data_IF_765063097236
#
_entry.id   IF_765063097236
#
_cell.length_a   1.000
_cell.length_b   1.000
_cell.length_c   1.000
_cell.angle_alpha   90.00
_cell.angle_beta   90.00
_cell.angle_gamma   90.00
#
_symmetry.space_group_name_H-M   'P 1'
#
loop_
_entity.id
_entity.type
_entity.pdbx_description
1 polymer ?
#
# COMPACT_ATOMS: atom_id res chain seq x y z
N UNK A 1 24.28 24.05 -61.35
CA UNK A 1 23.98 23.78 -59.62
C UNK A 1 23.31 24.46 -59.13
N UNK A 2 22.13 24.17 -58.50
CA UNK A 2 21.07 24.79 -57.39
C UNK A 2 21.47 24.05 -56.34
N UNK A 3 22.10 24.87 -55.29
CA UNK A 3 22.71 24.51 -53.71
C UNK A 3 21.37 24.88 -53.10
N UNK A 4 21.12 23.75 -52.61
CA UNK A 4 19.86 23.54 -51.48
C UNK A 4 20.65 24.20 -50.09
N UNK A 5 20.21 25.10 -49.65
CA UNK A 5 20.00 25.72 -48.07
C UNK A 5 19.30 24.52 -47.14
N UNK A 6 19.61 23.54 -46.66
CA UNK A 6 19.22 23.19 -45.27
C UNK A 6 19.31 23.72 -44.39
N UNK A 7 18.11 24.47 -43.57
CA UNK A 7 17.91 25.25 -42.39
C UNK A 7 17.88 24.36 -41.64
N UNK A 8 18.37 24.28 -40.46
CA UNK A 8 17.88 23.01 -39.56
C UNK A 8 17.16 24.26 -38.43
N UNK A 9 16.29 23.99 -37.65
CA UNK A 9 15.47 24.80 -36.92
C UNK A 9 16.11 23.66 -35.71
N UNK A 10 17.00 24.76 -34.99
CA UNK A 10 17.20 24.19 -33.59
C UNK A 10 16.02 24.70 -32.58
N UNK A 11 15.02 23.09 -32.46
CA UNK A 11 14.19 23.43 -31.44
C UNK A 11 14.67 23.30 -30.23
N UNK A 12 15.02 24.24 -29.53
CA UNK A 12 14.97 24.82 -27.72
C UNK A 12 13.63 24.42 -27.18
N UNK A 13 13.39 23.09 -26.52
CA UNK A 13 12.94 22.44 -25.66
C UNK A 13 12.99 23.67 -24.60
N UNK A 14 12.42 24.63 -24.45
CA UNK A 14 12.56 25.42 -22.71
C UNK A 14 12.15 24.34 -21.83
N UNK A 15 12.58 23.46 -21.10
CA UNK A 15 12.13 22.87 -20.06
C UNK A 15 11.19 23.81 -19.19
N UNK A 16 10.02 24.10 -19.01
CA UNK A 16 9.18 24.31 -18.46
C UNK A 16 9.63 24.30 -16.58
N UNK A 17 9.66 25.33 -16.16
CA UNK A 17 9.93 24.92 -14.44
C UNK A 17 8.76 24.26 -13.88
N UNK A 18 8.67 23.53 -12.98
CA UNK A 18 7.70 22.75 -12.51
C UNK A 18 7.09 23.89 -11.56
N UNK A 19 5.55 24.02 -11.96
CA UNK A 19 5.05 25.20 -10.96
C UNK A 19 4.03 24.70 -9.28
N UNK A 20 4.35 24.75 -8.41
CA UNK A 20 3.86 25.14 -7.71
C UNK A 20 2.82 25.51 -6.97
N UNK A 21 1.57 25.42 -6.57
CA UNK A 21 0.85 25.71 -6.21
C UNK A 21 -0.18 25.34 -4.71
N UNK A 22 -0.01 26.15 -4.12
CA UNK A 22 -0.65 26.09 -2.57
C UNK A 22 -2.33 26.10 -2.23
N UNK A 23 -2.35 25.44 -1.44
CA UNK A 23 -3.91 25.56 -0.78
C UNK A 23 -4.03 25.26 0.19
N UNK A 24 -5.25 25.73 1.19
CA UNK A 24 -5.23 26.08 2.70
C UNK A 24 -6.31 26.15 3.14
N UNK A 25 -6.83 25.28 4.10
CA UNK A 25 -7.93 25.64 4.62
C UNK A 25 -8.57 26.95 5.09
N UNK A 26 -8.46 27.95 4.81
CA UNK A 26 -9.18 29.78 5.00
C UNK A 26 -8.36 29.88 3.85
N UNK A 27 -8.29 29.57 2.32
CA UNK A 27 -8.04 29.99 1.21
C UNK A 27 -8.51 30.78 0.39
N UNK A 28 -8.60 31.17 -0.52
CA UNK A 28 -9.68 31.76 -1.55
C UNK A 28 -9.45 31.10 -3.04
N UNK A 29 -10.69 30.40 -3.56
CA UNK A 29 -10.76 29.88 -5.06
C UNK A 29 -10.15 31.06 -6.21
N UNK A 30 -10.37 31.82 -6.11
CA UNK A 30 -10.09 33.43 -6.60
C UNK A 30 -8.33 33.76 -6.68
N UNK A 31 -8.13 33.06 -5.27
CA UNK A 31 -6.19 33.49 -5.48
C UNK A 31 -5.69 32.82 -6.50
N UNK A 32 -4.43 33.64 -6.27
CA UNK A 32 -3.55 33.00 -7.42
C UNK A 32 -2.99 31.22 -7.56
N UNK A 33 -3.09 30.91 -6.14
CA UNK A 33 -2.45 29.49 -5.92
C UNK A 33 -1.10 29.86 -5.21
N UNK A 34 -0.82 31.14 -4.87
CA UNK A 34 0.74 31.13 -4.52
C UNK A 34 0.89 31.39 -2.95
N UNK A 35 1.74 30.96 -1.96
CA UNK A 35 2.08 30.47 -0.66
C UNK A 35 0.91 31.70 -0.33
N UNK A 36 1.22 32.98 -0.53
CA UNK A 36 0.93 34.58 0.24
C UNK A 36 -0.73 34.30 -0.30
N UNK A 37 -1.12 33.74 -1.28
CA UNK A 37 -2.43 33.81 -1.68
C UNK A 37 -3.00 32.51 -2.38
N UNK A 38 -3.55 31.65 -1.05
CA UNK A 38 -3.23 30.41 -1.61
C UNK A 38 -4.66 29.90 -1.88
N UNK A 39 -5.06 28.45 -2.82
CA UNK A 39 -6.63 28.02 -3.03
C UNK A 39 -7.44 27.72 -1.64
N UNK A 40 -8.58 27.49 -1.67
CA UNK A 40 -9.04 26.98 -0.97
C UNK A 40 -9.56 25.96 -1.32
N UNK A 41 -9.62 25.03 -2.54
CA UNK A 41 -10.00 23.63 -2.86
C UNK A 41 -8.98 22.79 -3.99
N UNK A 42 -9.19 21.39 -3.72
CA UNK A 42 -7.87 20.77 -4.31
C UNK A 42 -8.80 20.95 -5.83
N UNK A 43 -9.65 21.01 -5.87
CA UNK A 43 -10.61 21.06 -7.45
C UNK A 43 -10.10 22.22 -8.20
N UNK A 44 -9.89 23.93 -7.46
CA UNK A 44 -9.15 24.63 -8.18
C UNK A 44 -7.52 24.46 -8.73
N UNK A 45 -7.10 23.82 -7.50
CA UNK A 45 -5.00 23.55 -7.35
C UNK A 45 -4.92 22.51 -8.75
N UNK A 46 -6.54 21.78 -9.10
CA UNK A 46 -5.50 20.73 -9.97
C UNK A 46 -6.29 21.06 -11.56
N UNK A 47 -7.06 22.08 -11.59
CA UNK A 47 -7.28 23.41 -12.94
C UNK A 47 -5.79 23.58 -13.32
N UNK A 48 -5.05 24.00 -12.91
CA UNK A 48 -3.72 24.81 -12.58
C UNK A 48 -2.52 23.88 -12.91
N UNK A 49 -2.94 22.69 -12.48
CA UNK A 49 -1.50 21.87 -12.86
C UNK A 49 -1.31 20.82 -13.76
N UNK A 50 0.15 20.32 -14.03
CA UNK A 50 0.65 20.07 -15.78
C UNK A 50 1.78 19.16 -14.73
N UNK A 51 2.00 18.22 -16.04
CA UNK A 51 2.68 17.33 -15.62
C UNK A 51 4.06 17.89 -15.07
N UNK A 52 4.85 17.49 -14.06
CA UNK A 52 6.15 17.83 -13.31
C UNK A 52 5.30 18.95 -12.39
N UNK A 53 4.06 19.43 -11.69
CA UNK A 53 3.95 20.20 -11.05
C UNK A 53 3.12 19.61 -9.42
N UNK A 54 2.92 20.42 -8.92
CA UNK A 54 2.76 20.30 -7.15
C UNK A 54 1.58 21.02 -6.60
N UNK A 55 0.82 20.76 -5.98
CA UNK A 55 -0.53 20.70 -5.02
C UNK A 55 0.15 20.86 -3.29
N UNK A 56 0.59 21.84 -2.83
CA UNK A 56 1.01 21.56 -1.62
C UNK A 56 -0.38 21.74 -0.77
N UNK A 57 -0.89 21.16 0.04
CA UNK A 57 -1.90 21.49 0.97
C UNK A 57 -1.09 22.16 2.42
N UNK A 58 -1.77 22.70 2.98
CA UNK A 58 -0.99 23.30 4.31
C UNK A 58 -1.93 23.05 5.41
N UNK A 59 -0.78 23.10 6.31
CA UNK A 59 -1.51 22.15 7.52
C UNK A 59 -2.77 22.65 8.18
N UNK A 60 -3.51 22.15 8.83
CA UNK A 60 -4.89 22.54 9.61
C UNK A 60 -5.67 21.59 8.92
N UNK A 61 -6.87 21.35 9.24
CA UNK A 61 -7.92 20.43 9.18
C UNK A 61 -9.12 21.22 8.12
N UNK A 62 -9.39 20.47 6.59
CA UNK A 62 -10.21 20.76 5.35
C UNK A 62 -11.31 19.91 5.73
N UNK A 63 -12.56 21.00 6.40
CA UNK A 63 -13.67 19.98 6.36
C UNK A 63 -14.71 19.84 5.55
N UNK A 64 -14.59 18.61 4.83
CA UNK A 64 -14.94 18.62 3.52
C UNK A 64 -16.98 18.57 3.75
N UNK A 65 -17.40 19.31 2.55
CA UNK A 65 -18.92 18.81 2.67
C UNK A 65 -19.29 18.55 1.35
N UNK A 66 -21.13 17.69 1.12
CA UNK A 66 -21.14 17.18 0.20
C UNK A 66 -20.78 18.14 -1.41
N UNK A 67 -21.06 19.36 -1.19
CA UNK A 67 -21.22 20.34 -2.01
C UNK A 67 -19.64 20.36 -3.06
N UNK A 68 -18.66 19.51 -2.34
CA UNK A 68 -17.47 20.04 -2.37
C UNK A 68 -17.25 18.18 -3.45
N UNK A 69 -18.50 17.54 -3.63
CA UNK A 69 -17.59 16.30 -4.36
C UNK A 69 -18.19 16.71 -5.59
N UNK A 70 -16.92 16.27 -6.38
CA UNK A 70 -16.58 16.61 -7.77
C UNK A 70 -17.73 15.44 -8.34
N UNK A 71 -18.04 14.87 -8.74
CA UNK A 71 -18.97 14.22 -9.26
C UNK A 71 -19.33 12.55 -8.80
N UNK A 72 -19.91 12.17 -9.77
CA UNK A 72 -20.43 10.67 -9.42
C UNK A 72 -19.65 9.81 -10.44
N UNK A 73 -19.49 8.68 -10.44
CA UNK A 73 -18.50 7.65 -11.57
C UNK A 73 -19.09 6.16 -11.10
N UNK A 74 -18.85 5.82 -12.37
CA UNK A 74 -19.44 4.31 -12.31
C UNK A 74 -20.94 4.46 -11.54
N UNK A 75 -22.11 5.70 -11.74
CA UNK A 75 -23.35 5.68 -11.24
C UNK A 75 -23.54 5.52 -9.62
N UNK A 76 -22.61 4.77 -9.12
CA UNK A 76 -22.27 4.51 -7.46
C UNK A 76 -21.33 4.73 -6.46
N UNK A 77 -20.19 5.72 -7.26
CA UNK A 77 -19.40 6.69 -6.57
C UNK A 77 -19.46 8.01 -6.51
N UNK A 78 -19.63 8.69 -5.25
CA UNK A 78 -19.32 10.01 -5.22
C UNK A 78 -18.29 9.98 -4.83
N UNK A 79 -17.72 10.69 -5.79
CA UNK A 79 -16.08 11.23 -6.12
C UNK A 79 -15.78 12.32 -5.09
N UNK A 80 -15.18 12.70 -4.13
CA UNK A 80 -15.14 13.83 -3.60
C UNK A 80 -13.91 14.60 -4.04
N UNK A 81 -12.35 13.77 -3.95
CA UNK A 81 -11.46 14.48 -5.38
C UNK A 81 -11.75 13.25 -6.52
N UNK A 82 -12.01 13.72 -7.86
CA UNK A 82 -11.61 13.03 -9.13
C UNK A 82 -10.42 13.36 -9.48
N UNK A 83 -9.33 13.08 -9.31
CA UNK A 83 -7.91 12.99 -10.31
C UNK A 83 -7.59 12.71 -11.63
N UNK A 84 -8.26 13.73 -12.11
CA UNK A 84 -8.05 12.94 -13.79
C UNK A 84 -7.05 13.77 -14.96
N UNK A 85 -6.11 14.52 -14.05
CA UNK A 85 -5.06 14.93 -15.19
C UNK A 85 -3.80 14.03 -14.78
N UNK A 86 -3.10 13.45 -15.70
CA UNK A 86 -2.22 12.25 -15.63
C UNK A 86 -0.69 13.56 -15.84
N UNK A 87 0.32 12.72 -15.05
CA UNK A 87 1.57 13.16 -15.20
C UNK A 87 2.15 12.43 -15.95
N UNK A 88 3.49 12.26 -15.96
CA UNK A 88 3.99 11.64 -17.06
C UNK A 88 5.42 10.88 -16.53
N UNK A 89 5.88 9.83 -17.16
CA UNK A 89 7.34 9.63 -16.46
C UNK A 89 8.00 10.43 -16.44
N UNK A 90 8.92 10.57 -15.08
CA UNK A 90 10.07 11.55 -14.92
C UNK A 90 9.71 13.15 -14.58
N UNK A 91 7.94 13.06 -14.39
CA UNK A 91 7.55 13.98 -14.44
C UNK A 91 5.91 13.96 -14.25
N UNK A 92 5.65 13.44 -12.59
CA UNK A 92 4.70 13.03 -12.11
C UNK A 92 4.12 14.65 -11.28
N UNK A 93 2.34 14.38 -11.53
CA UNK A 93 1.76 15.47 -10.75
C UNK A 93 1.52 14.71 -9.30
N UNK A 94 1.98 15.97 -8.54
CA UNK A 94 2.52 15.40 -7.05
C UNK A 94 1.09 16.43 -5.63
N UNK A 95 0.45 15.86 -5.52
CA UNK A 95 -0.76 16.42 -4.17
C UNK A 95 -0.04 15.73 -2.89
N UNK A 96 0.80 16.74 -1.70
CA UNK A 96 1.29 16.77 -0.88
C UNK A 96 0.82 17.44 0.13
N UNK A 97 1.18 17.49 1.56
CA UNK A 97 1.26 18.09 2.63
C UNK A 97 2.53 18.79 2.35
N UNK A 98 2.38 20.25 2.71
CA UNK A 98 3.86 20.78 3.02
C UNK A 98 4.56 20.42 3.63
N UNK A 99 5.87 20.27 3.30
CA UNK A 99 6.75 20.00 3.94
C UNK A 99 6.93 20.23 5.94
N UNK A 100 6.82 19.29 6.84
CA UNK A 100 6.77 19.96 8.21
C UNK A 100 5.16 20.02 8.58
N UNK A 101 4.41 20.05 7.45
CA UNK A 101 2.80 20.53 7.99
C UNK A 101 2.40 19.00 7.29
N UNK A 102 1.24 18.67 8.18
CA UNK A 102 0.17 17.39 7.85
C UNK A 102 -1.23 18.14 8.05
N UNK A 103 -1.56 18.12 6.70
CA UNK A 103 -3.08 18.52 6.41
C UNK A 103 -4.04 17.15 6.92
N UNK A 104 -4.92 17.63 7.06
CA UNK A 104 -6.45 16.21 7.39
C UNK A 104 -7.82 16.73 7.00
N UNK A 105 -8.29 15.64 5.77
CA UNK A 105 -9.08 15.84 5.10
C UNK A 105 -10.07 15.30 6.52
N UNK A 106 -10.87 15.87 6.23
CA UNK A 106 -12.24 15.32 7.09
C UNK A 106 -13.63 15.42 6.73
N UNK A 107 -13.90 13.95 5.99
CA UNK A 107 -15.26 13.62 5.59
C UNK A 107 -16.32 12.72 6.33
N UNK A 108 -16.98 13.55 7.87
CA UNK A 108 -17.95 13.06 8.53
C UNK A 108 -19.01 13.75 7.97
N UNK A 109 -18.74 15.06 7.49
CA UNK A 109 -20.12 15.63 6.84
C UNK A 109 -20.39 14.62 5.40
N UNK A 110 -19.47 14.42 4.63
CA UNK A 110 -19.86 13.82 3.33
C UNK A 110 -20.71 12.51 3.61
N UNK A 111 -21.79 12.53 2.80
CA UNK A 111 -22.77 11.67 3.52
C UNK A 111 -23.92 11.73 2.36
N UNK A 112 -23.88 11.24 1.09
CA UNK A 112 -24.12 11.33 0.19
C UNK A 112 -25.43 9.82 0.07
N UNK A 113 -26.85 10.07 0.15
CA UNK A 113 -27.44 9.17 0.39
C UNK A 113 -27.27 8.06 -0.76
N UNK A 114 -27.31 7.06 -0.86
CA UNK A 114 -27.31 5.82 -1.70
C UNK A 114 -26.29 5.72 -2.52
N UNK A 115 -24.87 6.48 -2.33
CA UNK A 115 -23.69 6.59 -2.90
C UNK A 115 -22.33 5.56 -1.85
N UNK A 116 -21.33 5.01 -2.69
CA UNK A 116 -20.55 5.13 -2.05
C UNK A 116 -19.53 6.35 -2.36
N UNK A 117 -18.91 6.26 -1.12
CA UNK A 117 -17.74 7.53 -1.05
C UNK A 117 -16.41 6.90 -1.54
N UNK A 118 -16.43 7.60 -2.52
CA UNK A 118 -14.54 7.75 -2.87
C UNK A 118 -13.56 8.57 -3.06
N UNK A 119 -13.47 9.06 -2.01
CA UNK A 119 -12.63 10.80 -1.29
C UNK A 119 -11.88 10.80 -2.13
N UNK A 120 -10.48 9.88 -2.90
CA UNK A 120 -9.28 9.89 -3.70
C UNK A 120 -9.57 9.74 -4.97
N UNK A 121 -10.75 9.36 -5.88
CA UNK A 121 -10.90 8.53 -6.94
C UNK A 121 -9.85 9.09 -7.98
N UNK A 122 -8.70 8.22 -8.11
CA UNK A 122 -7.41 8.30 -9.22
C UNK A 122 -8.32 7.85 -10.61
N UNK A 123 -8.09 8.67 -10.95
CA UNK A 123 -8.56 8.57 -12.67
C UNK A 123 -7.15 9.12 -13.63
N UNK A 124 -6.26 8.71 -13.19
CA UNK A 124 -5.10 9.26 -14.02
C UNK A 124 -3.44 8.57 -13.85
N UNK A 125 -2.94 9.03 -14.69
CA UNK A 125 -1.43 8.15 -14.43
C UNK A 125 -0.67 8.61 -13.78
N UNK A 126 0.73 8.49 -13.16
CA UNK A 126 1.98 9.12 -12.65
C UNK A 126 1.43 10.37 -11.99
N UNK A 127 1.03 9.88 -11.31
CA UNK A 127 0.74 10.72 -9.88
C UNK A 127 1.48 10.40 -8.49
N UNK A 128 1.42 11.43 -7.64
CA UNK A 128 2.06 10.94 -5.70
C UNK A 128 1.03 11.87 -5.16
N UNK A 129 0.43 10.62 -4.32
CA UNK A 129 -0.01 11.39 -3.31
C UNK A 129 0.64 11.05 -1.71
N UNK A 130 0.79 12.52 -1.05
CA UNK A 130 1.15 12.43 0.27
C UNK A 130 1.61 13.21 1.18
N UNK A 131 1.59 12.71 2.46
CA UNK A 131 1.71 13.00 3.76
C UNK A 131 0.54 14.12 4.08
N UNK A 132 -0.46 13.23 4.17
CA UNK A 132 -1.64 13.91 4.59
C UNK A 132 -2.66 12.76 5.40
N UNK A 133 -3.46 13.25 5.91
CA UNK A 133 -4.19 12.40 6.66
C UNK A 133 -5.88 12.07 5.94
N UNK A 134 -6.71 11.26 5.89
CA UNK A 134 -7.99 11.02 5.40
C UNK A 134 -8.49 10.49 6.35
N UNK A 135 -9.70 11.15 7.37
CA UNK A 135 -10.28 10.89 8.83
C UNK A 135 -12.12 10.61 8.29
N UNK A 136 -12.82 10.18 8.69
CA UNK A 136 -13.99 10.10 8.49
C UNK A 136 -14.82 9.87 7.75
N UNK A 137 -14.55 8.75 6.50
CA UNK A 137 -15.27 8.58 5.71
C UNK A 137 -16.61 7.87 6.09
N UNK A 138 -17.77 7.92 5.29
CA UNK A 138 -19.07 7.60 5.46
C UNK A 138 -19.29 6.47 5.01
N UNK A 139 -20.38 5.89 5.75
CA UNK A 139 -21.29 5.08 4.35
C UNK A 139 -22.71 5.17 4.72
N UNK A 140 -23.74 5.29 3.73
CA UNK A 140 -25.01 5.52 4.19
C UNK A 140 -26.11 4.44 3.60
N UNK A 141 -25.35 3.39 2.66
CA UNK A 141 -25.77 2.23 2.02
C UNK A 141 -26.21 0.77 3.05
N UNK A 142 -27.36 0.86 3.80
CA UNK A 142 -27.22 -0.24 4.69
C UNK A 142 -27.16 -1.73 3.88
N UNK A 143 -27.45 -1.88 2.21
CA UNK A 143 -26.85 -3.54 1.66
C UNK A 143 -25.46 -3.45 1.88
N UNK A 144 -24.90 -4.64 1.08
CA UNK A 144 -23.77 -4.78 0.70
C UNK A 144 -23.02 -3.64 0.15
N UNK A 145 -22.08 -2.99 0.69
CA UNK A 145 -21.96 -2.26 0.47
C UNK A 145 -20.38 -1.87 0.28
N UNK A 146 -18.97 -0.91 -0.01
CA UNK A 146 -18.24 -0.37 -0.03
C UNK A 146 -17.75 0.93 -0.21
N UNK A 147 -16.98 1.86 0.67
CA UNK A 147 -16.09 3.28 0.32
C UNK A 147 -15.27 2.85 0.80
N UNK A 148 -14.30 3.99 -0.27
CA UNK A 148 -12.79 3.72 -0.42
C UNK A 148 -12.28 5.36 -0.38
N UNK A 149 -11.23 5.38 0.93
CA UNK A 149 -10.38 6.27 1.40
C UNK A 149 -9.78 6.94 -0.36
N UNK A 150 -8.90 5.80 -1.16
CA UNK A 150 -8.04 6.01 -1.74
C UNK A 150 -8.68 4.99 -2.86
N UNK A 151 -8.86 5.49 -4.06
CA UNK A 151 -9.47 3.88 -5.10
C UNK A 151 -8.75 4.58 -6.48
N UNK A 152 -7.78 3.25 -6.91
CA UNK A 152 -6.95 3.42 -8.24
C UNK A 152 -8.25 2.64 -9.07
N UNK A 153 -9.19 3.01 -10.31
CA UNK A 153 -9.47 2.56 -10.79
C UNK A 153 -9.39 2.83 -12.55
N UNK A 154 -9.91 1.77 -13.35
CA UNK A 154 -9.85 2.34 -14.88
C UNK A 154 -8.54 1.60 -15.58
N UNK A 155 -7.78 1.46 -14.83
CA UNK A 155 -6.49 1.00 -15.76
C UNK A 155 -5.11 1.71 -15.00
N UNK A 156 -5.57 2.93 -14.27
CA UNK A 156 -4.36 3.65 -14.36
C UNK A 156 -3.27 3.66 -13.25
N UNK A 157 -2.31 3.97 -13.77
CA UNK A 157 -0.64 3.07 -13.31
C UNK A 157 0.44 4.30 -13.04
N UNK A 158 1.32 3.64 -12.75
CA UNK A 158 2.47 4.38 -12.11
C UNK A 158 2.05 5.74 -11.56
N UNK A 159 1.17 5.02 -10.67
CA UNK A 159 0.77 6.02 -9.22
C UNK A 159 1.57 5.63 -7.58
N UNK A 160 1.74 6.55 -7.32
CA UNK A 160 2.30 6.60 -6.06
C UNK A 160 1.56 6.90 -4.72
N UNK A 161 1.33 6.33 -3.92
CA UNK A 161 0.71 6.93 -2.79
C UNK A 161 1.62 7.00 -1.21
N UNK A 162 2.12 7.88 -0.63
CA UNK A 162 3.37 7.48 0.17
C UNK A 162 2.99 8.15 1.87
N UNK A 163 2.93 7.57 2.75
CA UNK A 163 3.13 8.50 4.00
C UNK A 163 1.49 8.93 4.09
N UNK A 164 0.42 8.43 3.93
CA UNK A 164 -0.83 8.40 3.85
C UNK A 164 -1.61 8.06 4.77
N UNK A 165 -1.83 8.22 6.54
CA UNK A 165 -2.83 7.45 6.80
C UNK A 165 -4.97 8.01 6.85
N UNK A 166 -5.43 6.77 7.23
CA UNK A 166 -6.52 6.43 6.71
C UNK A 166 -7.19 6.54 7.54
N UNK A 167 -8.35 6.30 8.56
CA UNK A 167 -8.24 6.21 9.80
C UNK A 167 -9.80 7.02 10.25
N UNK A 168 -10.37 6.02 11.93
CA UNK A 168 -11.35 6.62 12.16
C UNK A 168 -12.80 6.60 11.18
N UNK A 169 -12.86 6.08 10.02
CA UNK A 169 -13.83 6.34 9.08
C UNK A 169 -14.33 4.62 9.16
N UNK A 170 -15.04 4.78 7.91
CA UNK A 170 -16.07 3.52 7.54
C UNK A 170 -16.13 2.90 6.07
N UNK A 171 -14.41 3.32 5.31
CA UNK A 171 -14.10 3.02 3.92
C UNK A 171 -12.46 2.00 4.48
N UNK A 172 -12.61 1.12 3.11
CA UNK A 172 -11.36 0.73 2.69
C UNK A 172 -10.54 1.66 2.61
N UNK A 173 -9.10 1.46 3.13
CA UNK A 173 -8.21 2.47 3.18
C UNK A 173 -7.45 2.77 1.48
N UNK A 174 -7.30 1.99 1.49
CA UNK A 174 -6.74 1.92 -0.18
C UNK A 174 -6.90 0.73 -0.80
N UNK A 175 -7.74 1.21 -2.24
CA UNK A 175 -8.30 -0.32 -3.15
C UNK A 175 -7.79 -0.17 -4.55
N UNK A 176 -7.43 -0.88 -4.96
CA UNK A 176 -6.82 -0.77 -6.53
C UNK A 176 -7.42 -1.84 -6.93
N UNK A 177 -8.50 -1.91 -7.88
CA UNK A 177 -9.02 -2.27 -8.85
C UNK A 177 -8.97 -3.12 -10.45
N UNK A 178 -8.15 -1.96 -11.10
CA UNK A 178 -7.49 -1.50 -12.68
C UNK A 178 -6.14 -0.79 -12.31
N UNK A 179 -5.42 -1.26 -12.90
CA UNK A 179 -4.23 -0.81 -13.36
C UNK A 179 -2.96 -1.49 -12.99
N UNK A 180 -1.45 -1.38 -13.44
CA UNK A 180 0.03 -1.31 -13.20
C UNK A 180 0.76 -0.63 -12.07
N UNK A 181 1.63 -0.99 -11.92
CA UNK A 181 2.85 -0.33 -11.48
C UNK A 181 3.05 0.77 -10.37
N UNK A 182 1.89 0.10 -9.71
CA UNK A 182 1.28 1.49 -8.49
C UNK A 182 1.95 0.81 -7.41
N UNK A 183 2.05 2.29 -6.64
CA UNK A 183 2.94 1.53 -5.11
C UNK A 183 2.40 2.05 -4.12
N UNK A 184 1.77 1.47 -3.36
CA UNK A 184 1.27 2.11 -1.95
C UNK A 184 2.81 1.64 -0.61
N UNK A 185 3.23 2.85 -0.45
CA UNK A 185 4.61 3.58 0.16
C UNK A 185 4.61 4.04 1.39
N UNK A 186 4.53 3.51 2.78
CA UNK A 186 4.57 3.66 3.84
C UNK A 186 3.34 4.45 4.46
N UNK A 187 1.99 4.08 3.96
CA UNK A 187 0.60 3.91 4.41
C UNK A 187 0.50 3.77 5.70
N UNK A 188 -0.68 4.16 6.16
CA UNK A 188 -1.22 3.59 7.58
C UNK A 188 -2.95 3.30 7.38
N UNK A 189 -3.45 2.37 7.74
CA UNK A 189 -5.06 2.47 7.57
C UNK A 189 -4.99 1.46 9.03
N UNK A 190 -5.91 2.42 9.94
CA UNK A 190 -5.89 2.12 10.83
C UNK A 190 -7.86 2.50 12.00
N UNK A 191 -8.42 1.60 12.89
CA UNK A 191 -9.41 1.80 13.21
C UNK A 191 -10.81 2.83 12.41
N UNK A 192 -10.80 1.61 11.01
CA UNK A 192 -11.92 1.76 10.11
C UNK A 192 -12.75 1.03 10.51
N UNK A 193 -14.33 1.20 10.20
CA UNK A 193 -15.14 0.13 10.77
C UNK A 193 -16.80 0.32 10.75
N UNK A 194 -16.96 0.13 9.18
CA UNK A 194 -18.31 0.31 8.92
C UNK A 194 -19.40 -0.32 9.82
N UNK A 195 -20.63 0.75 10.53
CA UNK A 195 -21.16 0.42 11.09
C UNK A 195 -22.74 0.56 10.57
N UNK A 196 -22.45 0.45 9.80
CA UNK A 196 -24.09 0.93 8.74
C UNK A 196 -24.75 -0.52 7.69
N UNK A 197 -23.63 -0.40 6.76
CA UNK A 197 -23.81 -1.83 5.73
C UNK A 197 -24.36 -3.16 6.97
N UNK A 198 -25.26 -3.34 5.84
CA UNK A 198 -24.96 -5.35 6.43
C UNK A 198 -25.66 -5.45 8.18
N UNK A 199 -26.15 -4.17 8.69
CA UNK A 199 -26.21 -4.05 9.59
C UNK A 199 -25.24 -4.44 10.51
N UNK A 200 -24.32 -3.27 10.39
CA UNK A 200 -22.87 -2.85 10.76
C UNK A 200 -22.08 -4.17 11.26
N UNK A 201 -21.79 -5.30 10.61
CA UNK A 201 -20.55 -6.25 10.29
C UNK A 201 -19.48 -5.90 10.31
N UNK A 202 -19.17 -4.99 9.67
CA UNK A 202 -18.16 -4.03 9.35
C UNK A 202 -16.94 -5.39 8.23
N UNK A 203 -17.88 -6.08 7.69
CA UNK A 203 -16.94 -7.13 6.80
C UNK A 203 -17.10 -7.08 5.43
N UNK A 204 -16.49 -5.58 5.29
CA UNK A 204 -16.28 -4.96 3.64
C UNK A 204 -15.09 -3.96 4.18
N UNK A 205 -13.99 -3.75 5.59
CA UNK A 205 -13.29 -2.84 5.67
C UNK A 205 -12.15 -2.90 6.12
N UNK A 206 -11.38 -3.30 4.83
CA UNK A 206 -9.79 -4.13 5.10
C UNK A 206 -9.39 -2.35 5.07
N UNK A 207 -7.64 -2.82 5.48
CA UNK A 207 -6.55 -1.42 5.65
C UNK A 207 -6.54 -1.47 4.39
N UNK A 208 -6.14 -2.50 3.51
CA UNK A 208 -5.58 -2.50 1.86
C UNK A 208 -6.06 -3.13 1.06
N UNK A 209 -6.75 -3.00 0.06
CA UNK A 209 -6.85 -4.03 -1.03
C UNK A 209 -6.27 -3.82 -2.62
N UNK A 210 -6.60 -5.10 -3.15
CA UNK A 210 -5.73 -5.18 -4.27
C UNK A 210 -6.70 -6.56 -5.10
N UNK A 211 -7.51 -5.80 -5.91
CA UNK A 211 -8.29 -6.85 -6.23
C UNK A 211 -8.56 -6.35 -8.62
N UNK A 212 -7.14 -6.65 -8.90
CA UNK A 212 -6.72 -6.19 -10.58
C UNK A 212 -6.63 -7.30 -11.49
N UNK A 213 -6.66 -7.17 -12.50
CA UNK A 213 -7.35 -8.08 -13.52
C UNK A 213 -5.72 -8.63 -14.16
N UNK A 214 -5.85 -10.04 -14.68
CA UNK A 214 -4.52 -10.26 -15.46
C UNK A 214 -3.64 -9.36 -15.69
N UNK A 215 -3.60 -8.90 -16.47
CA UNK A 215 -2.78 -7.66 -17.20
C UNK A 215 -2.42 -6.82 -16.36
N UNK A 216 -3.08 -5.91 -14.83
CA UNK A 216 -2.45 -4.94 -14.35
C UNK A 216 -1.45 -5.55 -13.27
N UNK A 217 -0.34 -5.43 -13.72
CA UNK A 217 0.76 -6.46 -12.67
C UNK A 217 1.51 -5.83 -12.10
N UNK A 218 2.71 -5.72 -11.42
CA UNK A 218 3.63 -4.90 -10.93
C UNK A 218 3.15 -3.84 -9.68
N UNK A 219 1.88 -4.00 -8.98
CA UNK A 219 1.17 -3.29 -7.69
C UNK A 219 2.41 -4.22 -6.53
N UNK A 220 2.42 -2.95 -5.95
CA UNK A 220 3.48 -3.27 -4.63
C UNK A 220 2.97 -2.21 -3.19
N UNK A 221 3.13 -3.03 -2.39
CA UNK A 221 2.51 -2.64 -0.97
C UNK A 221 4.08 -2.39 -0.09
N UNK A 222 4.35 -1.35 0.41
CA UNK A 222 5.74 -1.49 1.07
C UNK A 222 5.82 -0.49 2.04
N UNK A 223 5.88 -1.52 3.46
CA UNK A 223 6.27 -0.49 4.45
C UNK A 223 5.10 0.06 5.36
N UNK A 224 3.71 -0.57 5.03
CA UNK A 224 2.22 -0.23 5.04
C UNK A 224 1.59 -0.56 6.81
N UNK A 225 1.19 -0.05 7.17
CA UNK A 225 0.66 -0.99 8.54
C UNK A 225 -0.92 -0.41 8.47
N UNK A 226 -1.58 -1.32 8.50
CA UNK A 226 -2.87 -1.91 8.79
C UNK A 226 -3.35 -2.30 10.57
N UNK A 227 -4.44 -1.56 11.04
CA UNK A 227 -4.55 -2.02 12.70
C UNK A 227 -5.63 -1.85 13.12
N UNK A 228 -6.46 -2.47 13.53
CA UNK A 228 -8.09 -2.24 13.72
C UNK A 228 -8.91 -1.86 12.94
N UNK A 229 -8.72 -2.39 11.54
CA UNK A 229 -9.86 -2.19 10.76
C UNK A 229 -10.55 -3.84 10.85
N UNK A 230 -12.43 -3.26 10.59
CA UNK A 230 -13.09 -4.29 11.07
C UNK A 230 -13.22 -5.33 10.31
N UNK A 231 -12.26 -5.58 9.25
CA UNK A 231 -12.04 -6.69 8.36
C UNK A 231 -10.57 -7.32 8.45
N UNK A 232 -10.06 -7.41 7.44
CA UNK A 232 -8.67 -7.67 7.16
C UNK A 232 -7.89 -6.71 7.27
N UNK A 233 -6.39 -7.17 7.46
CA UNK A 233 -5.42 -5.85 7.19
C UNK A 233 -5.28 -5.76 5.81
N UNK A 234 -4.76 -6.62 5.05
CA UNK A 234 -4.57 -6.95 3.44
C UNK A 234 -5.34 -7.79 2.54
N UNK A 235 -6.04 -7.39 1.72
CA UNK A 235 -7.20 -8.47 1.03
C UNK A 235 -6.62 -8.50 -0.44
N UNK A 236 -6.48 -9.55 -0.83
CA UNK A 236 -5.95 -9.93 -2.33
C UNK A 236 -7.11 -10.81 -3.37
N UNK A 237 -8.58 -11.09 -2.66
CA UNK A 237 -9.76 -12.03 -2.83
C UNK A 237 -9.73 -10.78 -4.61
N UNK A 238 -10.35 -12.11 -5.03
CA UNK A 238 -10.39 -11.94 -6.79
C UNK A 238 -9.33 -11.20 -7.32
N UNK A 239 -7.95 -10.97 -7.07
CA UNK A 239 -6.73 -10.75 -8.15
C UNK A 239 -6.40 -11.36 -8.56
N UNK A 240 -6.02 -11.52 -9.96
CA UNK A 240 -6.16 -11.89 -10.90
C UNK A 240 -4.63 -12.00 -11.62
N UNK A 241 -3.64 -11.02 -10.84
CA UNK A 241 -2.16 -10.48 -11.29
C UNK A 241 -1.31 -10.80 -10.16
N UNK A 242 -0.23 -10.64 -9.72
CA UNK A 242 0.70 -11.09 -8.99
C UNK A 242 0.94 -9.44 -8.02
N UNK A 243 0.72 -9.14 -6.98
CA UNK A 243 0.90 -8.65 -5.83
C UNK A 243 2.32 -8.74 -4.81
N UNK A 244 2.70 -7.74 -4.61
CA UNK A 244 3.79 -8.11 -3.37
C UNK A 244 3.37 -7.23 -1.98
N UNK A 245 3.43 -7.37 -0.95
CA UNK A 245 3.41 -7.23 0.15
C UNK A 245 5.14 -7.14 0.73
N UNK A 246 5.58 -6.19 1.07
CA UNK A 246 7.12 -6.41 1.32
C UNK A 246 7.28 -4.92 2.50
N UNK A 247 7.97 -5.69 3.44
CA UNK A 247 7.77 -4.93 4.98
C UNK A 247 6.45 -4.72 5.41
N UNK A 248 4.95 -4.92 5.22
CA UNK A 248 3.90 -5.02 5.62
C UNK A 248 3.57 -5.42 7.17
N UNK A 249 2.79 -4.36 8.18
CA UNK A 249 2.46 -4.99 9.27
C UNK A 249 0.78 -5.14 9.51
N UNK A 250 0.41 -6.19 10.04
CA UNK A 250 -1.18 -6.31 9.85
C UNK A 250 -1.24 -6.62 11.53
N UNK A 251 -1.79 -6.21 12.43
CA UNK A 251 -2.07 -6.34 13.66
C UNK A 251 -3.53 -5.59 14.07
N UNK A 252 -4.62 -6.88 15.01
CA UNK A 252 -6.00 -6.10 15.60
C UNK A 252 -6.79 -6.24 14.58
N UNK A 253 -6.57 -7.22 13.35
CA UNK A 253 -7.37 -6.87 12.22
C UNK A 253 -8.70 -7.75 12.46
N UNK A 254 -9.81 -7.15 12.36
CA UNK A 254 -11.43 -7.90 13.01
C UNK A 254 -11.34 -7.23 14.29
N UNK A 255 -10.61 -6.53 14.91
CA UNK A 255 -11.36 -5.65 15.91
C UNK A 255 -11.31 -4.26 15.83
N UNK A 256 -12.10 -3.78 16.68
CA UNK A 256 -12.17 -1.72 16.68
C UNK A 256 -11.45 -1.29 17.76
N UNK A 257 -11.03 -1.74 18.25
CA UNK A 257 -9.72 -1.97 19.21
C UNK A 257 -9.25 -2.50 19.57
N UNK A 258 -8.07 -2.85 20.91
CA UNK A 258 -7.01 -4.22 20.92
C UNK A 258 -7.87 -5.29 21.51
N UNK A 259 -9.37 -4.48 22.11
CA UNK A 259 -9.77 -5.50 23.15
C UNK A 259 -11.18 -6.09 22.52
N UNK A 260 -11.91 -5.45 21.63
CA UNK A 260 -13.42 -5.62 20.76
C UNK A 260 -13.20 -6.10 19.90
N UNK A 261 -13.22 -7.13 19.03
CA UNK A 261 -13.32 -7.44 18.14
C UNK A 261 -15.04 -7.28 17.60
N UNK A 262 -14.77 -7.01 16.19
CA UNK A 262 -15.91 -7.03 15.53
C UNK A 262 -16.38 -8.42 14.36
N UNK A 263 -17.12 -8.28 13.71
CA UNK A 263 -17.96 -9.59 12.51
C UNK A 263 -17.05 -9.84 11.69
N UNK A 264 -15.93 -8.54 11.03
CA UNK A 264 -15.69 -8.81 10.12
C UNK A 264 -14.52 -9.94 9.88
N UNK A 265 -13.78 -10.13 9.18
CA UNK A 265 -13.10 -11.57 9.07
C UNK A 265 -12.07 -11.43 9.84
N UNK A 266 -11.10 -10.18 9.56
CA UNK A 266 -10.13 -10.47 10.97
C UNK A 266 -8.82 -11.15 10.20
N UNK A 267 -8.32 -11.39 9.26
CA UNK A 267 -7.21 -11.79 9.00
C UNK A 267 -5.95 -10.77 8.68
N UNK A 268 -4.62 -11.05 8.78
CA UNK A 268 -3.75 -10.11 8.49
C UNK A 268 -3.94 -9.49 7.21
N UNK A 269 -3.03 -10.86 6.70
CA UNK A 269 -2.74 -11.04 5.19
C UNK A 269 -3.63 -11.82 4.49
N UNK A 270 -4.66 -11.78 3.67
CA UNK A 270 -5.64 -12.36 2.72
C UNK A 270 -5.08 -12.32 1.53
N UNK A 271 -4.36 -13.35 1.35
CA UNK A 271 -3.24 -13.26 -0.36
C UNK A 271 -3.83 -14.37 -1.37
N UNK A 272 -4.75 -13.86 -1.96
CA UNK A 272 -5.39 -14.72 -2.82
C UNK A 272 -6.92 -14.94 -2.64
N UNK A 273 -7.36 -16.00 -3.41
CA UNK A 273 -8.76 -16.92 -3.58
C UNK A 273 -9.30 -16.05 -4.11
N UNK A 274 -10.64 -17.03 -4.07
CA UNK A 274 -11.57 -16.47 -5.68
C UNK A 274 -13.27 -16.47 -5.11
N UNK A 275 -12.94 -15.97 -3.79
CA UNK A 275 -14.61 -16.14 -3.20
C UNK A 275 -15.30 -17.76 -3.12
N UNK A 276 -14.55 -18.60 -2.97
CA UNK A 276 -14.86 -19.93 -3.01
C UNK A 276 -15.93 -20.53 -4.59
N UNK A 277 -15.62 -19.71 -5.47
CA UNK A 277 -16.64 -19.56 -6.43
C UNK A 277 -16.12 -20.29 -7.96
N UNK A 278 -16.67 -21.25 -8.64
CA UNK A 278 -16.10 -21.90 -9.79
C UNK A 278 -15.78 -20.66 -10.92
N UNK A 279 -14.56 -20.69 -11.85
CA UNK A 279 -14.46 -19.25 -13.07
C UNK A 279 -14.88 -20.29 -14.03
N UNK A 280 -15.22 -18.89 -14.71
CA UNK A 280 -15.75 -19.62 -16.21
C UNK A 280 -15.09 -21.00 -17.15
N UNK A 281 -13.72 -20.45 -16.84
CA UNK A 281 -12.81 -20.87 -18.01
C UNK A 281 -11.12 -21.15 -17.26
N UNK A 282 -9.94 -21.78 -16.99
CA UNK A 282 -9.02 -22.20 -16.90
C UNK A 282 -8.02 -21.47 -16.67
N UNK A 283 -7.38 -21.03 -15.51
CA UNK A 283 -6.34 -19.99 -15.78
C UNK A 283 -5.04 -20.32 -15.10
N UNK A 284 -3.99 -19.44 -15.47
CA UNK A 284 -2.74 -19.62 -14.58
C UNK A 284 -3.25 -18.77 -13.37
N UNK A 285 -3.55 -19.23 -12.17
CA UNK A 285 -3.46 -18.37 -10.98
C UNK A 285 -2.12 -17.53 -10.86
N UNK A 286 -2.26 -16.24 -10.04
CA UNK A 286 -0.94 -15.14 -9.85
C UNK A 286 -0.48 -15.67 -8.97
N UNK A 287 0.81 -15.49 -8.31
CA UNK A 287 1.54 -15.92 -7.52
C UNK A 287 1.89 -14.54 -6.48
N UNK A 288 1.35 -14.52 -5.70
CA UNK A 288 1.63 -12.90 -4.64
C UNK A 288 2.62 -13.48 -3.93
N UNK A 289 3.43 -12.61 -3.42
CA UNK A 289 4.84 -12.73 -2.48
C UNK A 289 4.58 -11.68 -1.25
N UNK A 290 4.71 -12.32 -0.15
CA UNK A 290 4.21 -11.55 1.08
C UNK A 290 5.94 -11.66 1.70
N UNK A 291 6.44 -10.67 2.07
CA UNK A 291 8.03 -10.81 2.20
C UNK A 291 8.25 -9.57 3.94
N UNK A 292 8.94 -10.34 4.79
CA UNK A 292 9.56 -9.53 5.61
C UNK A 292 8.33 -8.49 6.16
N UNK A 293 7.42 -9.61 6.40
CA UNK A 293 6.03 -8.98 7.36
C UNK A 293 5.41 -9.53 8.77
N UNK A 294 4.94 -8.48 9.55
CA UNK A 294 4.67 -9.06 10.60
C UNK A 294 3.10 -9.15 10.85
N UNK A 295 2.64 -10.14 11.34
CA UNK A 295 0.88 -10.34 11.16
C UNK A 295 1.07 -10.53 13.35
N UNK A 296 0.01 -9.86 13.79
CA UNK A 296 0.43 -9.80 15.61
C UNK A 296 -1.27 -9.78 15.58
N UNK A 297 -1.97 -10.59 16.66
CA UNK A 297 -2.83 -10.71 17.02
C UNK A 297 -4.28 -10.19 16.20
N UNK A 298 -4.21 -10.87 15.22
CA UNK A 298 -5.25 -10.71 14.13
C UNK A 298 -6.28 -11.74 14.64
N UNK A 299 -7.35 -11.17 14.78
CA UNK A 299 -9.18 -11.95 15.32
C UNK A 299 -8.70 -13.58 14.21
N UNK A 300 -8.55 -13.34 13.07
CA UNK A 300 -8.48 -14.79 12.60
C UNK A 300 -6.74 -15.02 11.87
N UNK A 301 -6.50 -15.50 10.92
CA UNK A 301 -5.20 -16.01 10.26
C UNK A 301 -4.43 -14.94 10.53
N UNK A 302 -2.87 -14.98 10.42
CA UNK A 302 -2.06 -14.15 10.61
C UNK A 302 -1.53 -14.14 8.91
N UNK A 303 -1.25 -14.97 8.39
CA UNK A 303 -0.97 -15.03 6.72
C UNK A 303 -2.13 -16.08 6.42
N UNK A 304 -2.98 -16.14 5.75
CA UNK A 304 -4.09 -16.77 4.50
C UNK A 304 -3.81 -16.50 3.22
N UNK A 305 -4.07 -17.97 2.84
CA UNK A 305 -4.16 -18.25 1.37
C UNK A 305 -5.10 -18.27 0.99
N UNK A 306 -6.19 -18.02 1.61
CA UNK A 306 -8.04 -18.16 1.20
C UNK A 306 -8.38 -18.49 -0.10
N UNK A 307 -8.21 -20.04 0.27
CA UNK A 307 -8.49 -20.82 -0.99
C UNK A 307 -7.95 -20.54 -2.40
N UNK A 308 -6.26 -20.07 -2.44
CA UNK A 308 -6.18 -19.71 -3.82
C UNK A 308 -6.00 -20.80 -4.15
N UNK A 309 -5.82 -20.71 -6.42
CA UNK A 309 -5.77 -21.58 -6.88
C UNK A 309 -4.36 -22.19 -7.55
N UNK A 310 -3.43 -21.38 -6.46
CA UNK A 310 -2.30 -21.74 -6.53
C UNK A 310 -1.40 -21.30 -5.44
N UNK A 311 -0.44 -21.36 -5.31
CA UNK A 311 0.60 -21.28 -4.59
C UNK A 311 1.62 -19.66 -4.46
N UNK A 312 1.65 -19.32 -3.02
CA UNK A 312 2.37 -18.08 -2.90
C UNK A 312 3.46 -18.27 -2.38
N UNK A 313 4.35 -17.06 -2.34
CA UNK A 313 5.15 -17.06 -1.51
C UNK A 313 5.73 -16.20 -0.63
N UNK A 314 5.46 -16.98 0.58
CA UNK A 314 5.58 -16.22 1.98
C UNK A 314 7.13 -16.30 2.89
N UNK A 315 7.89 -15.28 2.55
CA UNK A 315 9.12 -15.57 2.91
C UNK A 315 9.58 -14.42 3.82
N UNK A 316 10.61 -14.67 5.07
CA UNK A 316 10.77 -14.20 5.76
C UNK A 316 9.82 -13.33 6.69
N UNK A 317 8.78 -14.09 7.18
CA UNK A 317 7.67 -13.26 7.86
C UNK A 317 7.19 -13.70 9.27
N UNK A 318 7.30 -12.93 9.98
CA UNK A 318 6.97 -12.73 11.59
C UNK A 318 5.74 -13.18 12.21
N UNK A 319 5.03 -14.36 12.62
CA UNK A 319 3.69 -14.07 13.02
C UNK A 319 3.63 -14.66 14.66
N UNK A 320 2.33 -14.10 15.65
CA UNK A 320 2.13 -14.24 16.99
C UNK A 320 0.43 -13.94 17.53
N UNK A 321 0.31 -15.02 18.01
CA UNK A 321 -0.96 -14.38 18.51
C UNK A 321 -2.23 -14.63 17.44
N UNK A 322 -2.17 -15.08 16.77
CA UNK A 322 -3.43 -15.14 15.55
C UNK A 322 -4.13 -16.94 16.24
N UNK A 323 -5.19 -16.76 15.38
CA UNK A 323 -5.55 -17.69 15.53
C UNK A 323 -4.68 -19.27 15.09
N UNK A 324 -5.01 -18.83 14.14
CA UNK A 324 -3.79 -19.68 12.91
C UNK A 324 -2.90 -18.74 12.74
N UNK A 325 -1.22 -19.04 12.32
CA UNK A 325 0.24 -18.01 12.06
C UNK A 325 -0.15 -18.27 10.49
N UNK A 326 -0.48 -19.50 10.31
CA UNK A 326 0.01 -19.47 8.69
C UNK A 326 -1.28 -20.83 8.50
N UNK A 327 -2.34 -20.11 7.21
CA UNK A 327 -3.25 -21.64 6.86
C UNK A 327 -3.48 -20.88 5.33
N UNK A 328 -3.00 -21.77 5.25
CA UNK A 328 -2.57 -22.59 3.34
C UNK A 328 -3.71 -22.97 2.85
N UNK A 329 -4.88 -23.16 3.30
CA UNK A 329 -5.89 -23.51 2.38
C UNK A 329 -5.88 -23.30 1.18
N UNK A 330 -6.06 -23.87 0.01
CA UNK A 330 -6.20 -23.97 -1.16
C UNK A 330 -7.73 -24.23 -1.95
N UNK A 331 -8.70 -24.19 -2.98
CA UNK A 331 -9.39 -24.25 -3.88
C UNK A 331 -9.13 -25.32 -4.35
N UNK A 332 -9.46 -26.74 -4.55
CA UNK A 332 -9.23 -27.87 -4.97
C UNK A 332 -8.95 -27.72 -6.94
N UNK A 333 -9.74 -26.75 -7.54
CA UNK A 333 -9.40 -26.17 -9.05
C UNK A 333 -10.40 -25.41 -9.35
N UNK A 334 -10.29 -24.45 -10.28
CA UNK A 334 -11.05 -23.80 -10.92
C UNK A 334 -12.41 -23.82 -11.05
N UNK A 335 -12.91 -25.29 -11.11
CA UNK A 335 -13.81 -25.41 -11.58
C UNK A 335 -14.97 -26.16 -10.29
N UNK A 336 -13.72 -26.21 -9.78
CA UNK A 336 -14.44 -27.08 -8.32
C UNK A 336 -13.89 -26.16 -6.70
N UNK A 337 -14.94 -25.30 -6.68
CA UNK A 337 -14.77 -24.59 -5.70
C UNK A 337 -14.89 -25.65 -3.90
N UNK A 338 -13.96 -26.74 -3.72
CA UNK A 338 -13.97 -27.33 -2.59
C UNK A 338 -12.46 -26.98 -2.36
N UNK A 339 -12.55 -26.79 -0.36
CA UNK A 339 -11.58 -26.66 0.03
C UNK A 339 -10.19 -28.09 -0.20
N UNK A 340 -9.39 -27.42 -0.37
CA UNK A 340 -8.28 -28.34 -0.01
C UNK A 340 -6.66 -27.80 1.29
N UNK A 341 -6.22 -29.10 1.28
CA UNK A 341 -4.97 -28.96 2.38
C UNK A 341 -3.91 -27.90 0.77
N UNK A 342 -3.37 -27.06 1.27
CA UNK A 342 -2.86 -25.82 -0.04
C UNK A 342 -1.60 -26.59 -0.15
N UNK A 343 -1.53 -25.79 -1.81
CA UNK A 343 -0.46 -26.65 -2.88
C UNK A 343 0.27 -25.49 -3.59
N UNK A 344 1.41 -25.80 -4.14
CA UNK A 344 2.73 -25.43 -4.52
C UNK A 344 3.17 -24.13 -4.19
N UNK A 345 3.03 -23.88 -2.67
CA UNK A 345 3.45 -22.89 -1.81
C UNK A 345 4.69 -22.94 -1.50
N UNK A 346 5.50 -21.61 -1.53
CA UNK A 346 6.69 -21.42 -1.19
C UNK A 346 7.01 -21.00 0.76
N UNK A 347 7.04 -21.45 1.44
CA UNK A 347 7.18 -21.20 2.69
C UNK A 347 8.87 -20.95 3.51
N UNK A 348 9.02 -19.96 3.38
CA UNK A 348 10.38 -20.03 3.38
C UNK A 348 11.42 -19.16 4.61
N UNK A 349 11.84 -19.21 5.41
CA UNK A 349 12.67 -18.30 6.78
C UNK A 349 11.55 -17.58 7.28
N UNK A 350 10.25 -18.48 7.32
CA UNK A 350 8.96 -17.53 8.20
C UNK A 350 8.91 -18.19 10.18
N UNK A 351 8.94 -17.51 10.40
CA UNK A 351 8.89 -17.67 12.33
C UNK A 351 7.27 -17.43 12.66
N UNK A 352 6.86 -18.75 13.42
CA UNK A 352 5.93 -18.78 14.28
C UNK A 352 5.71 -18.95 15.64
N UNK A 353 5.27 -17.67 16.62
CA UNK A 353 5.52 -17.51 17.83
C UNK A 353 3.96 -17.59 18.81
N UNK A 354 3.46 -18.80 19.42
CA UNK A 354 2.72 -18.73 20.33
C UNK A 354 1.26 -18.12 19.67
N UNK A 355 1.09 -18.84 18.38
CA UNK A 355 -0.76 -19.31 17.66
C UNK A 355 -1.52 -19.47 18.75
N UNK A 356 -3.09 -18.92 19.01
CA UNK A 356 -3.97 -19.53 19.60
C UNK A 356 -4.33 -20.93 19.52
N UNK A 357 -4.43 -21.51 18.09
CA UNK A 357 -4.86 -22.94 17.85
C UNK A 357 -3.91 -23.78 17.13
N UNK A 358 -2.38 -23.12 16.44
CA UNK A 358 -1.64 -23.72 15.89
C UNK A 358 -0.86 -22.81 15.10
N UNK A 359 0.54 -22.80 14.92
CA UNK A 359 1.38 -22.50 13.95
C UNK A 359 1.26 -22.48 12.31
N UNK A 360 0.61 -23.70 11.81
CA UNK A 360 0.45 -23.91 10.38
C UNK A 360 -1.00 -24.64 10.71
N UNK A 361 -2.10 -24.70 9.01
CA UNK A 361 -2.83 -25.72 9.25
C UNK A 361 -3.12 -25.55 7.44
N UNK A 362 -3.51 -26.74 6.96
CA UNK A 362 -4.44 -27.11 5.83
C UNK A 362 -3.15 -26.74 4.79
N UNK A 363 -2.05 -27.42 4.72
CA UNK A 363 -1.21 -27.52 3.80
C UNK A 363 -0.50 -29.05 3.61
N UNK A 364 -0.50 -29.01 2.34
CA UNK A 364 0.31 -30.88 1.84
C UNK A 364 1.60 -30.18 1.46
N UNK A 365 2.33 -31.19 2.84
CA UNK A 365 3.62 -30.70 2.47
C UNK A 365 4.59 -31.11 1.31
N UNK A 366 4.00 -32.68 1.01
CA UNK A 366 4.38 -32.87 -0.30
C UNK A 366 4.59 -32.02 -1.51
N UNK A 367 3.58 -30.86 -1.59
CA UNK A 367 3.08 -30.24 -2.77
C UNK A 367 3.71 -29.21 -2.56
N UNK A 368 4.40 -28.89 -2.03
CA UNK A 368 4.51 -27.22 -1.32
C UNK A 368 6.04 -27.02 -0.86
N UNK A 369 7.16 -26.02 -1.52
CA UNK A 369 8.36 -26.07 -0.58
C UNK A 369 8.14 -25.06 0.70
N UNK A 370 8.74 -26.23 1.74
CA UNK A 370 9.01 -25.59 2.58
C UNK A 370 10.27 -25.82 3.98
N UNK A 371 10.89 -24.70 3.79
CA UNK A 371 12.18 -24.78 4.24
C UNK A 371 12.44 -23.86 5.42
N UNK A 372 13.49 -24.30 6.36
CA UNK A 372 14.21 -22.95 7.35
C UNK A 372 12.96 -22.43 8.11
N UNK A 373 11.77 -23.09 8.54
CA UNK A 373 11.03 -22.38 9.26
C UNK A 373 10.91 -22.91 10.69
N UNK A 374 10.98 -22.30 11.39
CA UNK A 374 10.41 -22.16 13.11
C UNK A 374 9.49 -23.11 13.61
N UNK A 375 8.48 -23.48 12.61
CA UNK A 375 7.41 -24.90 13.15
C UNK A 375 7.71 -25.89 12.22
N UNK A 376 8.76 -26.26 11.73
CA UNK A 376 9.53 -27.10 11.24
C UNK A 376 9.69 -28.17 12.65
N UNK A 377 9.44 -29.80 12.59
CA UNK A 377 9.72 -30.60 13.51
C UNK A 377 11.06 -30.86 13.65
N UNK A 378 11.72 -30.29 13.07
CA UNK A 378 13.56 -30.37 13.70
C UNK A 378 13.81 -28.81 13.68
N UNK A 379 12.82 -28.03 14.19
CA UNK A 379 13.37 -26.95 13.99
C UNK A 379 13.24 -26.12 16.07
N UNK A 380 14.09 -25.55 16.75
CA UNK A 380 14.11 -25.19 17.86
C UNK A 380 12.67 -24.44 18.20
N UNK A 381 12.32 -25.03 19.74
CA UNK A 381 10.50 -24.33 19.91
C UNK A 381 11.30 -23.23 20.46
N UNK A 382 10.38 -21.57 19.42
CA UNK A 382 10.33 -20.71 19.83
C UNK A 382 10.12 -19.98 21.19
N UNK A 383 11.14 -19.05 21.96
CA UNK A 383 11.35 -18.89 23.02
C UNK A 383 11.08 -17.32 23.53
N UNK A 384 10.20 -17.03 24.39
CA UNK A 384 10.55 -15.63 24.24
C UNK A 384 12.03 -14.67 24.41
N UNK A 385 12.59 -15.15 24.46
CA UNK A 385 14.60 -14.87 24.91
C UNK A 385 14.79 -15.31 23.33
N UNK A 386 14.48 -15.79 22.04
CA UNK A 386 14.76 -15.25 20.84
C UNK A 386 14.69 -14.01 20.54
N UNK A 387 13.75 -12.93 20.85
CA UNK A 387 13.02 -11.83 20.56
C UNK A 387 13.99 -10.87 21.43
N UNK A 388 14.50 -9.81 20.70
CA UNK A 388 14.76 -8.44 21.72
C UNK A 388 13.47 -7.70 22.41
N UNK A 389 12.69 -7.70 21.60
CA UNK A 389 11.50 -6.92 22.65
C UNK A 389 9.91 -7.86 22.03
N UNK A 390 9.40 -8.16 23.25
CA UNK A 390 8.02 -8.63 22.76
C UNK A 390 6.23 -7.51 23.08
N UNK A 391 7.29 -5.96 23.09
CA UNK A 391 5.96 -5.15 23.45
C UNK A 391 5.51 -4.62 21.91
N UNK A 392 4.07 -4.90 22.31
CA UNK A 392 4.05 -4.27 20.82
C UNK A 392 3.26 -3.19 20.12
N UNK A 393 3.30 -2.47 21.74
CA UNK A 393 2.90 -1.20 21.32
C UNK A 393 4.03 -0.82 20.77
N UNK A 394 5.67 -1.06 20.15
CA UNK A 394 6.41 -0.26 19.40
C UNK A 394 6.01 -0.40 17.93
N UNK A 395 4.72 -0.87 17.34
CA UNK A 395 4.32 -1.22 15.66
C UNK A 395 4.00 0.06 16.00
N UNK A 396 2.98 0.85 17.29
CA UNK A 396 1.88 1.70 16.67
C UNK A 396 2.83 2.99 17.04
N UNK A 397 3.57 3.11 17.29
CA UNK A 397 5.13 4.16 17.80
C UNK A 397 4.92 5.39 16.00
N UNK A 398 5.14 6.34 16.56
CA UNK A 398 5.23 7.42 15.19
C UNK A 398 6.37 6.79 14.45
N UNK A 399 5.98 7.21 13.03
CA UNK A 399 6.72 7.02 11.73
C UNK A 399 7.55 7.90 12.27
N UNK A 400 9.05 7.48 11.22
CA UNK A 400 10.38 8.21 11.21
C UNK A 400 9.81 9.58 10.62
N UNK A 401 10.90 10.96 10.53
CA UNK A 401 10.13 11.69 9.57
C UNK A 401 10.65 11.64 8.33
N UNK A 402 11.07 10.87 7.59
CA UNK A 402 10.83 10.46 6.20
C UNK A 402 9.56 9.49 5.95
N UNK A 403 9.16 9.26 7.03
CA UNK A 403 7.54 8.70 6.92
C UNK A 403 7.86 7.28 6.62
N UNK A 404 9.00 7.11 6.68
CA UNK A 404 9.15 5.22 7.16
C UNK A 404 9.04 4.23 8.13
N UNK A 405 8.73 3.58 8.13
CA UNK A 405 8.38 2.00 9.98
C UNK A 405 9.12 2.92 10.84
N UNK A 406 8.80 2.87 12.18
CA UNK A 406 9.24 3.32 13.20
C UNK A 406 10.81 2.28 13.59
N UNK A 407 11.93 2.36 14.17
CA UNK A 407 12.88 1.69 14.66
C UNK A 407 12.15 0.77 15.59
N UNK A 408 11.98 -0.59 15.07
CA UNK A 408 11.37 -1.75 16.82
C UNK A 408 12.19 -2.34 16.56
N UNK A 409 12.22 -2.96 17.88
CA UNK A 409 12.71 -4.09 18.75
C UNK A 409 11.91 -5.39 18.41
N UNK A 410 10.45 -5.23 18.13
CA UNK A 410 9.46 -6.23 18.43
C UNK A 410 9.26 -7.48 17.69
N UNK A 411 9.37 -8.66 18.08
CA UNK A 411 9.76 -9.86 17.13
C UNK A 411 11.03 -9.41 16.35
N UNK A 412 11.96 -8.61 16.85
CA UNK A 412 13.67 -8.81 16.25
C UNK A 412 14.18 -9.98 16.96
N UNK A 413 14.81 -10.63 16.29
CA UNK A 413 15.20 -12.21 16.43
C UNK A 413 16.63 -11.13 17.27
N UNK A 414 16.59 -12.00 18.44
CA UNK A 414 18.15 -11.58 19.12
C UNK A 414 19.47 -12.09 18.43
N UNK A 415 20.81 -11.55 18.59
CA UNK A 415 21.58 -12.02 18.14
C UNK A 415 22.23 -13.49 18.45
N UNK A 416 21.85 -14.20 19.56
CA UNK A 416 22.01 -14.88 20.19
C UNK A 416 20.94 -16.04 19.96
N UNK A 417 19.89 -15.44 19.36
CA UNK A 417 18.84 -16.71 19.07
C UNK A 417 19.39 -17.32 17.52
N UNK A 418 19.68 -18.90 17.73
CA UNK A 418 19.61 -20.21 16.61
C UNK A 418 18.79 -19.23 15.49
N UNK A 419 17.60 -19.04 15.90
CA UNK A 419 16.76 -18.79 14.69
C UNK A 419 17.04 -17.50 13.65
N UNK A 420 18.24 -16.44 14.89
CA UNK A 420 18.74 -15.25 14.08
C UNK A 420 19.75 -15.72 13.24
N UNK A 421 20.68 -16.44 13.85
CA UNK A 421 21.67 -17.49 13.06
C UNK A 421 21.41 -18.03 11.46
N UNK A 422 20.39 -18.59 11.76
CA UNK A 422 19.45 -19.09 10.47
C UNK A 422 18.51 -18.27 9.19
N UNK A 423 18.58 -16.96 9.75
CA UNK A 423 17.72 -16.17 8.80
C UNK A 423 16.58 -16.17 8.66
N UNK A 424 16.19 -16.15 9.89
CA UNK A 424 14.79 -16.55 10.02
C UNK A 424 13.80 -15.57 10.70
N UNK A 425 12.70 -14.93 10.00
CA UNK A 425 11.68 -13.98 10.17
C UNK A 425 12.09 -12.95 9.87
N UNK A 426 11.20 -11.98 9.92
CA UNK A 426 10.87 -10.21 9.85
C UNK A 426 12.79 -10.08 9.96
N UNK A 427 13.06 -9.63 8.63
CA UNK A 427 14.26 -8.74 9.16
C UNK A 427 14.51 -7.18 9.03
N UNK A 428 14.93 -6.50 9.92
CA UNK A 428 15.02 -5.31 9.95
C UNK A 428 16.63 -4.70 10.57
N UNK A 429 17.75 -3.93 9.93
CA UNK A 429 18.34 -3.34 10.21
C UNK A 429 18.39 -1.93 10.92
N UNK A 430 18.39 -1.69 12.24
CA UNK A 430 17.94 -0.58 12.63
C UNK A 430 19.15 0.99 11.57
N UNK A 431 18.13 1.87 10.73
CA UNK A 431 18.35 2.04 9.59
C UNK A 431 17.89 1.63 8.40
N UNK A 432 17.99 0.91 8.07
CA UNK A 432 17.56 0.34 6.88
C UNK A 432 15.60 0.09 6.54
N UNK A 433 14.99 1.00 6.91
CA UNK A 433 13.55 0.83 6.54
C UNK A 433 14.10 1.31 5.12
N UNK A 434 12.69 0.57 4.39
CA UNK A 434 12.32 0.97 3.01
C UNK A 434 11.88 2.28 2.63
N UNK A 435 13.43 3.55 2.94
CA UNK A 435 13.73 4.26 2.42
C UNK A 435 13.83 4.52 1.04
N UNK A 436 12.99 5.34 -0.25
CA UNK A 436 13.29 5.31 -0.75
C UNK A 436 12.55 4.60 -1.73
N UNK A 437 11.89 5.46 -3.13
CA UNK A 437 11.25 4.98 -4.07
C UNK A 437 12.87 3.99 -4.56
N UNK A 438 13.01 3.11 -4.50
CA UNK A 438 13.71 1.91 -5.38
C UNK A 438 12.46 2.42 -6.99
N UNK A 439 12.82 2.22 -7.81
CA UNK A 439 12.15 2.68 -9.08
C UNK A 439 11.64 0.85 -9.25
N UNK A 440 10.00 0.64 -9.10
CA UNK A 440 9.54 -0.44 -9.63
C UNK A 440 9.69 -0.83 -10.85
N UNK A 441 11.05 -1.63 -11.43
CA UNK A 441 11.53 -2.09 -12.07
C UNK A 441 11.13 -2.94 -12.50
N UNK A 442 10.39 -3.18 -13.60
CA UNK A 442 10.24 -4.38 -14.55
C UNK A 442 11.42 -4.45 -14.93
N UNK A 443 11.94 -5.87 -14.57
CA UNK A 443 13.08 -6.60 -15.09
C UNK A 443 14.67 -5.83 -15.18
N UNK A 444 15.11 -6.21 -14.98
CA UNK A 444 17.03 -5.69 -15.31
C UNK A 444 16.73 -5.15 -16.63
N UNK A 445 16.55 -3.70 -16.77
CA UNK A 445 17.00 -2.93 -17.72
C UNK A 445 18.82 -2.66 -17.54
N UNK A 446 19.24 -2.71 -18.41
CA UNK A 446 20.54 -2.91 -18.05
C UNK A 446 20.90 -1.18 -17.53
N UNK A 447 21.80 -1.07 -16.80
CA UNK A 447 21.94 0.16 -16.33
C UNK A 447 23.32 0.56 -16.75
N UNK A 448 22.95 1.43 -17.86
CA UNK A 448 23.90 1.65 -18.49
C UNK A 448 25.31 2.31 -17.90
N UNK A 449 26.51 1.52 -17.54
CA UNK A 449 27.38 1.74 -17.08
C UNK A 449 28.36 3.00 -17.70
N UNK A 450 27.82 4.49 -16.57
CA UNK A 450 29.05 5.37 -17.05
C UNK A 450 27.87 7.00 -16.09
N UNK A 451 26.68 6.89 -16.11
CA UNK A 451 26.11 8.07 -16.01
C UNK A 451 26.08 8.43 -14.51
N UNK A 452 26.51 9.54 -14.35
CA UNK A 452 26.50 10.25 -12.88
C UNK A 452 25.54 11.27 -12.95
N UNK A 453 24.44 11.50 -11.69
CA UNK A 453 23.61 11.94 -11.08
C UNK A 453 23.70 12.37 -9.65
N UNK A 454 23.27 13.82 -9.94
CA UNK A 454 23.12 14.85 -8.62
C UNK A 454 22.13 13.62 -7.48
N UNK A 455 21.80 14.19 -6.45
CA UNK A 455 21.39 13.12 -4.71
C UNK A 455 19.74 13.55 -5.68
N UNK A 456 19.79 14.39 -6.54
CA UNK A 456 18.01 14.70 -6.87
C UNK A 456 17.94 14.20 -8.17
N UNK A 457 18.95 13.42 -8.36
CA UNK A 457 18.35 11.92 -9.58
C UNK A 457 18.73 13.56 -11.14
N UNK A 458 19.43 14.21 -11.24
CA UNK A 458 19.23 14.87 -11.91
C UNK A 458 20.86 14.42 -13.12
N UNK A 459 20.42 13.93 -14.25
CA UNK A 459 22.20 13.56 -14.67
C UNK A 459 22.81 14.58 -15.01
N UNK A 460 24.53 14.66 -14.75
CA UNK A 460 25.91 15.11 -14.84
C UNK A 460 26.61 14.55 -15.75
N UNK A 461 27.20 15.57 -16.60
CA UNK A 461 27.99 15.38 -17.32
C UNK A 461 29.65 15.40 -17.61
N UNK A 462 29.55 17.04 -16.34
CA UNK A 462 30.96 16.99 -15.60
C UNK A 462 30.30 17.11 -13.86
N UNK A 463 31.81 16.57 -13.05
CA UNK A 463 31.81 16.68 -11.94
C UNK A 463 32.40 18.03 -11.24
N UNK A 464 31.40 18.79 -10.79
CA UNK A 464 31.91 19.78 -10.13
C UNK A 464 32.04 18.78 -8.50
N UNK A 465 33.07 19.43 -7.62
CA UNK A 465 32.73 18.85 -6.06
C UNK A 465 31.71 18.61 -5.25
N UNK A 466 31.38 17.49 -4.73
CA UNK A 466 30.19 17.15 -4.38
C UNK A 466 29.80 15.91 -4.41
N UNK A 467 28.15 15.56 -3.82
CA UNK A 467 28.37 14.33 -3.96
C UNK A 467 27.19 14.27 -5.31
N UNK A 468 27.41 12.92 -5.36
CA UNK A 468 26.71 12.10 -6.74
C UNK A 468 26.51 10.89 -6.36
N UNK A 469 24.80 10.28 -7.58
CA UNK A 469 25.53 9.02 -7.32
C UNK A 469 25.74 8.50 -8.90
N UNK A 470 26.97 7.41 -9.01
CA UNK A 470 26.87 6.62 -9.97
C UNK A 470 26.85 4.88 -10.13
N UNK A 471 26.27 4.15 -10.83
CA UNK A 471 25.88 2.48 -10.68
C UNK A 471 25.28 2.68 -9.53
N UNK A 472 24.57 3.51 -8.56
CA UNK A 472 23.14 3.18 -7.87
C UNK A 472 24.31 3.27 -6.39
N UNK A 473 25.60 3.98 -6.60
CA UNK A 473 26.23 4.17 -5.59
C UNK A 473 27.12 5.83 -5.11
N UNK A 474 26.54 5.78 -4.33
CA UNK A 474 27.33 7.51 -3.53
C UNK A 474 28.75 7.76 -3.86
N UNK A 475 28.90 8.39 -4.22
CA UNK A 475 30.52 9.06 -4.98
C UNK A 475 30.82 10.52 -4.43
N UNK A 476 31.65 10.93 -3.90
CA UNK A 476 32.44 12.03 -3.69
C UNK A 476 32.95 12.57 -4.58
N UNK A 477 33.37 13.70 -5.16
CA UNK A 477 34.14 14.21 -5.53
C UNK A 477 34.57 15.41 -4.44
N UNK A 478 36.23 15.27 -4.41
CA UNK A 478 36.69 15.99 -3.78
C UNK A 478 37.61 17.44 -4.36
#
# INVERSE_FOLDING_TARGET
MRKLYFMAVLAFSVAAQAKVVYVAPDGNDAGSGSIDSPLATLAAAQQLLAPGDTAYFRGGTYHITEDQVMGVEEKIYATVFNLNKSGREGARIVYAGMPGERPVFDLTAVKPEGLRVSVFYIHANWLHLKNFDIVGTQVTITGHTQSEAISIRRGNSHNVIENVAIHDGMAIGVYITKGSDNLVLNCDAYRNYDSVSEGGRGGNVDGFGCHVRRQDTGNVFRGCRAWCNSDDGYDLINCFAPVTFDHCWAMFSGYRDEDSKTPGDGNGFKAGGYGKQVQDEPFDAPRHTVNNCIAYSNKANGFYANHHLGGNDWLNNTAWKNKYNYCMVNQKAWDEAVDVDGYGHTLRSNVSYQANRGDWTQIDRSRCTIENNSFLPTACVVQPSDFVSTDYRELMAPRKADGSLPDTDFLRLSPSSPLHGAGMGWQFAPGEGPSAIYGVTAGPSPVAEGHIYTLQGVRVDAQSKGIYIKGGRKVVVR
#
